data_IF_215668777384
#
_entry.id   IF_215668777384
#
_cell.length_a   1.000
_cell.length_b   1.000
_cell.length_c   1.000
_cell.angle_alpha   90.00
_cell.angle_beta   90.00
_cell.angle_gamma   90.00
#
_symmetry.space_group_name_H-M   'P 1'
#
loop_
_entity.id
_entity.type
_entity.pdbx_description
1 polymer ?
#
# COMPACT_ATOMS: atom_id res chain seq x y z
N UNK A 1 -1.29 -10.47 21.60
CA UNK A 1 -0.63 -10.56 20.69
C UNK A 1 -0.50 -9.20 20.39
N UNK A 2 0.48 -9.35 19.97
CA UNK A 2 1.48 -7.83 19.63
C UNK A 2 0.88 -8.24 18.36
N UNK A 3 0.82 -7.08 17.62
CA UNK A 3 0.74 -6.74 16.13
C UNK A 3 1.99 -6.21 15.60
N UNK A 4 2.53 -6.78 14.92
CA UNK A 4 3.78 -6.23 14.57
C UNK A 4 3.67 -5.46 13.21
N UNK A 5 2.36 -5.55 12.38
CA UNK A 5 2.56 -4.27 11.51
C UNK A 5 1.91 -3.24 12.16
N UNK A 6 1.40 -3.26 13.29
CA UNK A 6 0.78 -1.57 14.19
C UNK A 6 2.13 -1.20 15.01
N UNK A 7 3.29 -2.06 14.92
CA UNK A 7 4.09 -1.26 15.98
C UNK A 7 5.33 -0.69 14.91
N UNK A 8 5.38 -1.41 13.46
CA UNK A 8 5.94 -1.17 12.21
C UNK A 8 5.50 0.01 11.47
N UNK A 9 3.80 0.50 11.20
CA UNK A 9 3.62 1.53 11.25
C UNK A 9 3.81 2.42 11.66
N UNK A 10 3.58 2.35 13.49
CA UNK A 10 3.74 3.52 13.83
C UNK A 10 5.12 3.97 14.03
N UNK A 11 6.04 3.37 13.99
CA UNK A 11 7.89 3.79 13.91
C UNK A 11 7.65 4.61 12.09
N UNK A 12 7.26 3.67 11.37
CA UNK A 12 6.89 4.71 10.05
C UNK A 12 6.58 5.77 10.01
N UNK A 13 5.80 5.86 10.45
CA UNK A 13 5.05 7.27 10.75
C UNK A 13 5.87 8.27 11.74
N UNK A 14 6.01 7.83 12.25
CA UNK A 14 7.09 8.36 13.08
C UNK A 14 8.37 9.08 12.62
N UNK A 15 9.32 8.15 11.78
CA UNK A 15 10.49 9.00 10.89
C UNK A 15 10.46 9.38 9.45
N UNK A 16 9.78 8.50 9.13
CA UNK A 16 9.19 8.82 7.31
C UNK A 16 8.17 10.02 7.29
N UNK A 17 8.52 10.88 6.77
CA UNK A 17 7.50 12.03 6.32
C UNK A 17 7.29 12.78 4.70
N UNK A 18 7.72 11.17 3.89
CA UNK A 18 7.33 11.50 2.88
C UNK A 18 5.78 10.94 2.23
N UNK A 19 4.85 10.93 3.28
CA UNK A 19 3.69 11.63 3.14
C UNK A 19 3.27 12.67 3.35
N UNK A 20 4.03 13.37 3.89
CA UNK A 20 2.97 14.92 3.50
C UNK A 20 2.85 15.86 2.90
N UNK A 21 3.18 15.89 2.15
CA UNK A 21 2.71 16.46 0.22
C UNK A 21 2.20 15.02 -1.16
N UNK A 22 1.75 14.24 -0.70
CA UNK A 22 1.13 13.36 -1.34
C UNK A 22 -0.56 13.53 -1.18
N UNK A 23 -1.77 13.63 -2.21
CA UNK A 23 -2.84 13.64 -1.87
C UNK A 23 -3.33 12.14 -2.37
N UNK A 24 -3.38 11.64 -3.14
CA UNK A 24 -3.68 10.32 -3.46
C UNK A 24 -2.74 9.34 -3.32
N UNK A 25 -2.58 8.37 -2.61
CA UNK A 25 -1.75 6.98 -2.28
C UNK A 25 -2.60 6.02 -2.89
N UNK A 26 -1.62 4.79 -3.25
CA UNK A 26 -2.04 3.18 -3.27
C UNK A 26 -1.55 2.80 -2.58
N UNK A 27 -1.93 2.02 -1.89
CA UNK A 27 -1.50 0.54 -0.91
C UNK A 27 -1.86 -0.42 -1.84
N UNK A 28 -1.05 -1.29 -2.58
CA UNK A 28 -1.35 -2.53 -3.30
C UNK A 28 -0.78 -3.30 -2.66
N UNK A 29 -1.96 -4.40 -2.77
CA UNK A 29 -1.76 -5.50 -1.57
C UNK A 29 -1.49 -5.30 -0.20
N UNK A 30 -2.36 -4.41 -0.08
CA UNK A 30 -2.76 -3.55 1.52
C UNK A 30 -3.27 -4.29 2.65
N UNK A 31 -4.06 -5.71 1.76
CA UNK A 31 -4.56 -6.52 2.74
C UNK A 31 -6.10 -5.82 2.85
N UNK A 32 -6.49 -5.85 4.16
CA UNK A 32 -7.64 -5.62 4.85
C UNK A 32 -7.56 -3.73 5.46
N UNK A 33 -6.88 -2.95 4.64
CA UNK A 33 -6.55 -1.76 4.64
C UNK A 33 -5.82 -1.14 5.57
N UNK A 34 -5.18 -1.55 6.59
CA UNK A 34 -5.06 -1.09 8.08
C UNK A 34 -3.80 -0.57 8.19
N UNK A 35 -3.01 -0.63 6.87
CA UNK A 35 -1.80 0.69 7.18
C UNK A 35 -2.62 1.90 6.79
N UNK A 36 -3.09 1.73 5.49
CA UNK A 36 -3.72 3.30 5.11
C UNK A 36 -4.95 3.83 6.19
N UNK A 37 -5.28 2.93 6.57
CA UNK A 37 -6.52 3.87 7.46
C UNK A 37 -5.16 4.59 8.68
N UNK A 38 -3.74 4.20 9.01
CA UNK A 38 -2.50 4.70 10.25
C UNK A 38 -2.17 6.01 9.58
N UNK A 39 -1.78 6.07 8.06
CA UNK A 39 -1.78 6.76 7.31
C UNK A 39 -2.47 7.89 7.18
N UNK A 40 -4.00 7.56 7.07
CA UNK A 40 -5.19 8.61 6.74
C UNK A 40 -5.19 9.24 8.18
N UNK A 41 -5.06 8.71 8.72
CA UNK A 41 -5.55 9.17 10.10
C UNK A 41 -4.46 10.27 10.47
N UNK A 42 -3.18 10.29 10.35
CA UNK A 42 -2.01 10.91 10.59
C UNK A 42 -1.95 12.42 9.46
N UNK A 43 -2.22 12.13 8.37
CA UNK A 43 -2.72 12.93 7.12
C UNK A 43 -3.95 12.95 6.37
N UNK A 44 -4.71 13.24 6.87
CA UNK A 44 -6.32 13.53 6.70
C UNK A 44 -6.80 14.29 5.24
N UNK A 45 -5.75 15.48 4.95
CA UNK A 45 -6.01 15.24 3.40
C UNK A 45 -5.74 14.17 2.39
N UNK A 46 -5.46 13.46 2.84
CA UNK A 46 -4.31 11.58 2.11
C UNK A 46 -6.04 11.40 1.72
N UNK A 47 -5.74 10.93 0.17
CA UNK A 47 -6.97 9.88 0.15
C UNK A 47 -6.49 8.62 -0.73
N UNK A 48 -6.29 7.65 0.55
CA UNK A 48 -5.40 6.46 0.46
C UNK A 48 -6.96 5.64 -0.55
N UNK A 49 -6.12 4.47 -1.64
CA UNK A 49 -7.00 3.54 -1.99
C UNK A 49 -5.93 2.34 -1.93
N UNK A 50 -6.58 1.38 -1.09
CA UNK A 50 -6.49 0.14 -0.73
C UNK A 50 -6.89 -0.86 -1.91
N UNK A 51 -5.68 -1.39 -2.65
CA UNK A 51 -5.95 -2.07 -3.89
C UNK A 51 -5.65 -3.91 -3.80
N UNK A 52 -6.69 -4.29 -3.93
CA UNK A 52 -6.26 -5.55 -3.67
C UNK A 52 -7.09 -6.55 -4.42
N UNK A 53 -7.10 -8.15 -4.73
CA UNK A 53 -7.92 -9.11 -5.62
C UNK A 53 -9.46 -8.82 -4.31
N UNK A 54 -10.11 -8.80 -5.40
CA UNK A 54 -11.61 -8.49 -5.34
C UNK A 54 -12.29 -9.33 -3.96
N UNK A 55 -11.74 -10.45 -4.18
CA UNK A 55 -12.23 -11.32 -2.80
C UNK A 55 -11.50 -10.62 -1.44
N UNK A 56 -11.07 -10.40 -1.22
CA UNK A 56 -10.20 -9.65 -0.10
C UNK A 56 -10.83 -8.21 0.18
N UNK A 57 -10.54 -7.46 -0.88
CA UNK A 57 -12.06 -6.18 -0.52
C UNK A 57 -13.08 -6.41 -0.05
N UNK A 58 -13.95 -7.61 -0.72
CA UNK A 58 -15.04 -8.11 -0.16
C UNK A 58 -15.00 -7.77 1.57
N UNK A 59 -14.11 -8.12 2.24
CA UNK A 59 -14.27 -8.34 3.69
C UNK A 59 -13.15 -7.03 4.19
N UNK A 60 -13.11 -6.05 3.78
CA UNK A 60 -12.33 -4.77 4.35
C UNK A 60 -13.72 -4.17 4.74
N UNK A 61 -13.54 -4.02 6.13
CA UNK A 61 -13.45 -2.38 6.52
C UNK A 61 -13.46 -1.13 6.22
N UNK A 62 -14.66 -0.39 6.07
CA UNK A 62 -14.48 0.76 5.52
C UNK A 62 -13.86 1.85 6.52
N UNK A 63 -12.78 2.42 6.04
CA UNK A 63 -12.29 3.65 6.88
C UNK A 63 -12.28 5.04 6.48
N UNK A 64 -12.22 6.14 7.14
CA UNK A 64 -12.40 7.29 6.56
C UNK A 64 -11.19 7.82 5.71
N UNK A 65 -11.44 7.98 4.15
CA UNK A 65 -10.43 9.07 3.31
C UNK A 65 -9.76 7.41 3.24
N UNK A 66 -10.39 6.45 2.49
CA UNK A 66 -9.67 4.94 2.42
C UNK A 66 -10.96 4.55 1.27
N UNK A 67 -10.43 4.40 0.19
CA UNK A 67 -12.03 3.55 -0.79
C UNK A 67 -10.81 2.38 -1.32
N UNK A 68 -11.81 1.30 -1.33
CA UNK A 68 -11.25 -0.07 -1.50
C UNK A 68 -11.92 -0.50 -3.01
N UNK A 69 -10.33 -0.84 -3.85
CA UNK A 69 -10.55 -1.00 -5.06
C UNK A 69 -10.08 -2.24 -5.38
N UNK A 70 -10.95 -3.09 -5.67
CA UNK A 70 -10.58 -4.61 -6.38
C UNK A 70 -9.98 -4.86 -7.48
N UNK A 71 -9.11 -5.53 -7.47
CA UNK A 71 -8.28 -5.88 -9.61
C UNK A 71 -6.86 -6.61 -9.36
N UNK A 72 -6.26 -6.52 -10.34
CA UNK A 72 -5.38 -7.61 -10.12
C UNK A 72 -3.86 -6.21 -10.87
N UNK A 73 -3.08 -6.27 -9.66
CA UNK A 73 -1.81 -5.52 -9.91
C UNK A 73 -0.93 -6.04 -10.94
N UNK A 74 -0.95 -7.42 -11.72
CA UNK A 74 0.07 -7.51 -12.70
C UNK A 74 -0.69 -7.08 -14.11
N UNK A 75 -2.10 -6.84 -14.00
CA UNK A 75 -2.81 -6.07 -15.31
C UNK A 75 -2.90 -4.75 -15.34
N UNK A 76 -3.50 -4.36 -14.10
CA UNK A 76 -2.90 -2.71 -13.59
C UNK A 76 -3.29 -2.21 -12.09
N UNK A 77 -2.74 -1.08 -12.02
CA UNK A 77 -2.51 -0.67 -10.86
C UNK A 77 -3.51 0.45 -11.01
N UNK A 78 -4.27 0.95 -10.15
CA UNK A 78 -5.11 2.56 -9.58
C UNK A 78 -4.23 3.66 -9.69
N UNK A 79 -4.19 4.88 -10.98
CA UNK A 79 -3.81 5.76 -10.78
C UNK A 79 -3.84 6.52 -9.37
N UNK A 80 -2.36 7.13 -8.94
CA UNK A 80 -2.12 7.94 -7.50
C UNK A 80 -1.02 8.63 -7.63
N UNK A 81 -0.57 9.55 -6.61
CA UNK A 81 0.87 10.46 -6.65
C UNK A 81 1.40 9.14 -5.97
N UNK A 82 1.66 8.52 -5.59
CA UNK A 82 2.72 7.25 -4.92
C UNK A 82 1.75 6.27 -4.80
N UNK A 83 2.59 5.09 -4.81
CA UNK A 83 2.34 3.57 -4.24
C UNK A 83 3.16 3.33 -3.06
N UNK A 84 2.55 2.88 -2.36
CA UNK A 84 2.95 2.10 -1.22
C UNK A 84 2.92 0.81 -1.58
N UNK A 85 3.76 -0.35 -1.03
CA UNK A 85 3.34 -1.58 -0.79
C UNK A 85 4.51 -2.31 0.49
N UNK A 86 3.71 -2.57 1.35
CA UNK A 86 4.21 -3.45 2.77
C UNK A 86 4.56 -4.85 1.77
N UNK A 87 5.41 -5.68 1.79
CA UNK A 87 5.82 -6.68 1.50
C UNK A 87 6.05 -7.52 2.72
N UNK A 88 5.38 -8.49 2.65
CA UNK A 88 5.73 -9.78 3.04
C UNK A 88 6.54 -11.19 2.35
N UNK A 89 7.52 -11.19 3.24
CA UNK A 89 8.76 -12.25 2.37
C UNK A 89 8.29 -13.24 2.08
N UNK A 90 6.68 -13.93 2.62
CA UNK A 90 6.12 -14.75 1.54
C UNK A 90 5.38 -15.14 0.35
N UNK A 91 5.66 -13.49 0.10
CA UNK A 91 4.93 -13.34 -1.45
C UNK A 91 5.86 -13.66 -2.55
N UNK A 92 7.22 -13.95 -2.29
CA UNK A 92 8.49 -14.12 -2.74
C UNK A 92 8.70 -15.28 -3.16
N UNK A 93 7.60 -15.91 -3.89
CA UNK A 93 7.56 -17.05 -4.99
C UNK A 93 6.85 -16.72 -6.44
N UNK A 94 7.39 -16.10 -6.82
CA UNK A 94 6.94 -16.81 -8.93
C UNK A 94 7.82 -15.62 -9.34
N UNK A 95 8.85 -15.88 -10.63
CA UNK A 95 9.99 -15.28 -11.16
C UNK A 95 9.88 -14.19 -11.73
N UNK A 96 8.83 -13.17 -11.28
CA UNK A 96 8.50 -11.85 -12.09
C UNK A 96 9.06 -10.65 -11.93
N UNK A 97 9.21 -10.45 -10.38
CA UNK A 97 9.91 -9.17 -10.27
C UNK A 97 11.05 -8.88 -10.35
N UNK A 98 11.94 -10.11 -10.57
CA UNK A 98 13.73 -9.49 -10.93
C UNK A 98 13.55 -8.74 -12.51
N UNK A 99 12.87 -9.28 -13.31
CA UNK A 99 13.11 -8.61 -14.63
C UNK A 99 12.74 -7.40 -14.78
N UNK A 100 11.60 -6.72 -14.07
CA UNK A 100 11.54 -5.49 -13.81
C UNK A 100 12.29 -3.94 -13.25
N UNK A 101 12.84 -4.85 -11.89
CA UNK A 101 13.49 -4.03 -10.97
C UNK A 101 15.27 -3.78 -11.84
N UNK A 102 15.43 -4.53 -12.27
CA UNK A 102 16.91 -4.71 -13.78
C UNK A 102 16.61 -3.84 -14.24
N UNK A 103 15.42 -3.12 -15.42
CA UNK A 103 15.29 -2.62 -16.26
C UNK A 103 15.20 -1.08 -15.38
N UNK A 104 14.69 -0.51 -14.73
CA UNK A 104 14.70 0.62 -13.96
C UNK A 104 15.56 1.26 -13.33
N UNK A 105 17.09 0.13 -12.60
CA UNK A 105 18.24 0.94 -12.37
C UNK A 105 19.16 0.70 -13.63
N UNK A 106 19.14 0.69 -14.86
CA UNK A 106 20.24 1.00 -15.88
C UNK A 106 20.38 2.11 -16.31
N UNK A 107 19.75 3.48 -15.99
CA UNK A 107 19.69 4.54 -15.86
C UNK A 107 20.00 5.28 -14.86
N UNK A 108 20.95 4.95 -14.21
CA UNK A 108 21.71 6.42 -13.35
C UNK A 108 22.81 5.90 -13.15
#
# INVERSE_FOLDING_TARGET
MVNCTTIVMKRVLEFYKGFEHINKLVDVGGGLGINLNFITSKYPHLHGINFNLPHIIEHARTYAGVEHVGGDMFESVPHGDAIFMKVSFSFCRQELFFYNFSILNSHY
#
